data_IF_479712346180
#
_entry.id   IF_479712346180
#
_cell.length_a   1.000
_cell.length_b   1.000
_cell.length_c   1.000
_cell.angle_alpha   90.00
_cell.angle_beta   90.00
_cell.angle_gamma   90.00
#
_symmetry.space_group_name_H-M   'P 1'
#
loop_
_entity.id
_entity.type
_entity.pdbx_description
1 polymer ?
#
# COMPACT_ATOMS: atom_id res chain seq x y z
N UNK A 1 -17.66 2.40 -7.92
CA UNK A 1 -16.73 3.42 -8.10
C UNK A 1 -15.40 3.39 -8.99
N UNK A 2 -14.57 4.61 -9.02
CA UNK A 2 -13.46 4.49 -10.44
C UNK A 2 -12.56 4.78 -9.81
N UNK A 3 -11.27 5.04 -10.06
CA UNK A 3 -9.87 5.45 -10.00
C UNK A 3 -9.19 5.51 -11.02
N UNK A 4 -8.87 6.82 -10.92
CA UNK A 4 -8.07 6.60 -12.45
C UNK A 4 -6.46 7.33 -12.03
N UNK A 5 -5.76 6.95 -12.62
CA UNK A 5 -4.27 7.36 -12.31
C UNK A 5 -3.41 7.32 -13.83
N UNK A 6 -3.07 8.61 -14.54
CA UNK A 6 -2.85 8.51 -15.91
C UNK A 6 -3.45 7.79 -16.80
N UNK A 7 -2.81 7.16 -17.81
CA UNK A 7 -3.19 5.37 -18.07
C UNK A 7 -4.21 4.34 -17.37
N UNK A 8 -3.72 4.29 -15.83
CA UNK A 8 -4.27 3.03 -15.24
C UNK A 8 -5.69 3.32 -14.73
N UNK A 9 -6.60 2.18 -14.96
CA UNK A 9 -7.61 2.65 -14.24
C UNK A 9 -8.48 1.00 -13.53
N UNK A 10 -9.07 1.85 -12.39
CA UNK A 10 -9.67 0.68 -11.24
C UNK A 10 -11.17 1.03 -10.89
N UNK A 11 -11.67 0.02 -11.58
CA UNK A 11 -13.64 0.39 -11.00
C UNK A 11 -13.88 -0.90 -9.80
N UNK A 12 -14.71 0.04 -8.80
CA UNK A 12 -14.72 -1.18 -7.90
C UNK A 12 -16.41 -1.40 -7.59
N UNK A 13 -16.48 -2.28 -7.45
CA UNK A 13 -18.26 -3.28 -7.24
C UNK A 13 -18.09 -3.62 -5.78
N UNK A 14 -19.15 -3.34 -5.03
CA UNK A 14 -19.70 -4.68 -3.97
C UNK A 14 -20.61 -5.00 -3.59
N UNK A 15 -21.30 -6.11 -3.03
CA UNK A 15 -22.24 -6.78 -2.66
C UNK A 15 -21.97 -7.86 -1.60
N UNK A 16 -23.37 -8.24 -1.14
CA UNK A 16 -23.01 -9.04 -0.34
C UNK A 16 -22.39 -10.41 -0.83
N UNK A 17 -23.03 -10.67 -2.30
CA UNK A 17 -22.86 -11.90 -3.37
C UNK A 17 -21.76 -11.50 -4.30
N UNK A 18 -20.79 -12.06 -4.50
CA UNK A 18 -19.94 -12.28 -5.85
C UNK A 18 -20.68 -12.02 -7.29
N UNK A 19 -21.63 -12.58 -7.30
CA UNK A 19 -22.23 -12.75 -8.82
C UNK A 19 -22.88 -11.30 -8.67
N UNK A 20 -23.33 -10.76 -7.99
CA UNK A 20 -23.86 -9.72 -7.59
C UNK A 20 -22.99 -8.15 -8.35
N UNK A 21 -21.91 -8.37 -7.63
CA UNK A 21 -20.92 -7.58 -7.50
C UNK A 21 -20.06 -7.66 -8.71
N UNK A 22 -19.79 -8.75 -9.27
CA UNK A 22 -19.52 -9.07 -11.19
C UNK A 22 -20.80 -8.43 -11.80
N UNK A 23 -21.85 -8.40 -12.06
CA UNK A 23 -22.49 -8.01 -12.63
C UNK A 23 -23.01 -6.18 -12.89
N UNK A 24 -22.70 -6.20 -11.39
CA UNK A 24 -22.36 -4.33 -11.19
C UNK A 24 -20.86 -4.47 -12.39
N UNK A 25 -20.38 -4.76 -12.21
CA UNK A 25 -18.80 -4.30 -13.24
C UNK A 25 -19.18 -4.22 -14.84
N UNK A 26 -19.65 -6.13 -15.16
CA UNK A 26 -20.20 -6.05 -15.59
C UNK A 26 -20.91 -5.14 -16.90
N UNK A 27 -22.05 -4.44 -16.59
CA UNK A 27 -22.59 -3.63 -16.93
C UNK A 27 -21.50 -1.97 -17.22
N UNK A 28 -20.67 -1.96 -16.40
CA UNK A 28 -19.97 -1.18 -16.36
C UNK A 28 -19.07 -1.41 -17.41
N UNK A 29 -18.25 -2.66 -17.43
CA UNK A 29 -17.52 -3.04 -18.79
C UNK A 29 -18.24 -2.86 -20.39
N UNK A 30 -19.53 -2.55 -20.04
CA UNK A 30 -20.54 -3.50 -21.37
C UNK A 30 -20.90 -1.52 -21.80
N UNK A 31 -20.92 -0.62 -21.21
CA UNK A 31 -21.17 0.62 -21.70
C UNK A 31 -19.70 1.40 -22.02
N UNK A 32 -18.37 0.93 -20.94
CA UNK A 32 -16.86 1.20 -21.65
C UNK A 32 -17.12 1.24 -23.26
N UNK A 33 -16.95 0.31 -23.49
CA UNK A 33 -16.50 0.73 -25.24
C UNK A 33 -17.26 2.06 -25.97
N UNK A 34 -18.19 2.31 -26.07
CA UNK A 34 -18.87 3.29 -26.52
C UNK A 34 -17.87 4.52 -26.25
N UNK A 35 -17.58 4.57 -24.58
CA UNK A 35 -17.26 5.75 -24.35
C UNK A 35 -15.66 5.92 -24.48
N UNK A 36 -15.10 4.75 -24.76
CA UNK A 36 -13.60 4.73 -25.15
C UNK A 36 -13.26 4.67 -27.04
N UNK A 37 -14.45 4.82 -26.92
CA UNK A 37 -14.36 4.66 -28.93
C UNK A 37 -15.05 5.95 -29.41
N UNK A 38 -15.61 6.68 -28.26
CA UNK A 38 -15.92 8.29 -29.20
C UNK A 38 -14.41 9.29 -28.46
N UNK A 39 -13.79 8.63 -27.80
CA UNK A 39 -12.59 9.28 -27.44
C UNK A 39 -11.36 8.91 -27.91
N UNK A 40 -11.54 7.98 -28.53
CA UNK A 40 -10.53 7.59 -29.51
C UNK A 40 -9.61 6.37 -28.50
N UNK A 41 -9.64 5.64 -27.57
CA UNK A 41 -9.26 5.31 -26.56
C UNK A 41 -8.52 3.83 -27.06
N UNK A 42 -7.68 3.03 -26.78
CA UNK A 42 -7.52 1.49 -26.88
C UNK A 42 -7.06 1.00 -25.61
N UNK A 43 -8.06 0.08 -25.45
CA UNK A 43 -8.38 -0.65 -24.16
C UNK A 43 -7.03 -2.18 -24.35
N UNK A 44 -6.11 -1.90 -23.61
CA UNK A 44 -5.24 -3.59 -23.55
C UNK A 44 -5.99 -4.61 -23.11
N UNK A 45 -6.84 -5.35 -23.06
CA UNK A 45 -7.12 -6.20 -22.04
C UNK A 45 -6.32 -7.16 -21.63
N UNK A 46 -5.28 -8.03 -22.18
CA UNK A 46 -4.72 -8.39 -21.63
C UNK A 46 -3.77 -8.34 -20.71
N UNK A 47 -3.68 -6.94 -20.22
CA UNK A 47 -3.06 -5.72 -19.10
C UNK A 47 -4.38 -5.87 -17.97
N UNK A 48 -5.92 -6.17 -18.18
CA UNK A 48 -6.47 -5.87 -17.73
C UNK A 48 -6.73 -7.08 -16.79
N UNK A 49 -6.88 -7.06 -15.49
CA UNK A 49 -7.78 -8.28 -14.32
C UNK A 49 -8.38 -7.79 -13.00
N UNK A 50 -9.04 -8.81 -13.22
CA UNK A 50 -9.70 -8.90 -12.08
C UNK A 50 -9.58 -9.78 -10.90
N UNK A 51 -10.18 -8.89 -9.57
CA UNK A 51 -9.50 -9.33 -8.03
C UNK A 51 -11.07 -9.81 -7.64
N UNK A 52 -11.46 -10.29 -7.13
CA UNK A 52 -12.17 -10.78 -6.41
C UNK A 52 -11.94 -10.62 -4.52
N UNK A 53 -12.14 -9.73 -3.73
CA UNK A 53 -11.64 -9.80 -2.32
C UNK A 53 -13.16 -10.21 -1.61
N UNK A 54 -12.61 -11.12 -0.64
CA UNK A 54 -13.88 -11.31 0.60
C UNK A 54 -13.76 -12.85 0.68
N UNK A 55 -14.67 -13.33 1.64
CA UNK A 55 -14.75 -14.53 2.00
C UNK A 55 -15.41 -15.55 1.27
N UNK A 56 -16.40 -15.09 0.37
CA UNK A 56 -17.07 -15.86 -0.70
C UNK A 56 -15.46 -16.80 -1.44
N UNK A 57 -15.69 -17.99 -1.79
CA UNK A 57 -14.94 -18.81 -2.14
C UNK A 57 -15.23 -19.36 -3.94
N UNK A 58 -16.09 -19.00 -4.40
CA UNK A 58 -17.08 -19.43 -5.28
C UNK A 58 -16.96 -17.97 -6.56
N UNK A 59 -15.87 -18.42 -7.38
CA UNK A 59 -15.92 -17.27 -8.56
C UNK A 59 -17.02 -17.19 -9.21
N UNK A 60 -17.41 -15.46 -9.41
CA UNK A 60 -18.59 -15.54 -10.50
C UNK A 60 -18.18 -15.61 -11.37
N UNK A 61 -19.06 -15.56 -12.42
CA UNK A 61 -19.02 -15.63 -13.93
C UNK A 61 -17.96 -14.76 -14.59
N UNK A 62 -17.16 -15.49 -15.65
CA UNK A 62 -16.33 -14.89 -16.19
C UNK A 62 -16.47 -13.27 -16.74
N UNK A 63 -16.10 -11.67 -16.40
CA UNK A 63 -16.08 -11.29 -17.00
C UNK A 63 -15.52 -10.68 -18.37
N UNK A 64 -16.00 -10.08 -19.13
CA UNK A 64 -15.90 -9.86 -20.58
C UNK A 64 -15.65 -8.04 -20.94
N UNK A 65 -15.00 -7.55 -21.45
CA UNK A 65 -14.49 -6.32 -22.38
C UNK A 65 -14.56 -6.52 -23.61
N UNK A 66 -15.24 -5.77 -24.69
CA UNK A 66 -15.07 -6.01 -25.92
C UNK A 66 -15.53 -7.59 -26.55
N UNK A 67 -15.76 -8.49 -25.92
CA UNK A 67 -16.07 -9.84 -25.77
C UNK A 67 -14.68 -10.63 -25.81
N UNK A 68 -13.87 -10.05 -25.13
CA UNK A 68 -12.55 -10.59 -24.61
C UNK A 68 -12.73 -10.77 -23.24
N UNK A 69 -12.27 -12.07 -22.96
CA UNK A 69 -12.48 -12.33 -21.19
C UNK A 69 -11.34 -11.86 -20.60
N UNK A 70 -12.10 -11.08 -19.45
CA UNK A 70 -11.18 -10.86 -18.55
C UNK A 70 -10.65 -11.64 -17.67
N UNK A 71 -9.33 -12.07 -16.93
CA UNK A 71 -8.42 -12.86 -16.03
C UNK A 71 -9.32 -12.62 -14.68
N UNK A 72 -9.36 -13.53 -14.37
CA UNK A 72 -9.48 -13.35 -12.64
C UNK A 72 -8.10 -13.77 -11.93
N UNK A 73 -7.87 -13.38 -11.18
CA UNK A 73 -6.45 -13.55 -10.57
C UNK A 73 -6.92 -13.27 -9.16
N UNK A 74 -5.83 -13.86 -8.22
CA UNK A 74 -5.80 -14.09 -7.00
C UNK A 74 -5.17 -12.59 -6.07
N UNK A 75 -3.94 -12.17 -7.03
CA UNK A 75 -2.93 -10.60 -6.51
C UNK A 75 -3.12 -10.35 -8.01
N UNK A 76 -3.36 -8.74 -7.71
CA UNK A 76 -2.82 -7.80 -8.80
C UNK A 76 -2.26 -6.85 -8.37
N UNK A 77 -1.49 -6.14 -9.16
CA UNK A 77 -0.52 -5.08 -9.20
C UNK A 77 -1.26 -4.33 -9.77
N UNK A 78 -1.56 -3.07 -8.63
CA UNK A 78 -1.89 -1.62 -9.31
C UNK A 78 -1.10 -0.23 -8.63
N UNK A 79 -1.22 0.67 -9.45
CA UNK A 79 0.10 1.81 -9.18
C UNK A 79 1.13 1.20 -8.14
N UNK A 80 2.15 -0.14 -8.87
CA UNK A 80 3.45 -0.51 -7.65
C UNK A 80 2.61 -1.48 -6.62
N UNK A 81 1.47 -1.10 -6.06
CA UNK A 81 1.12 -2.01 -5.08
C UNK A 81 0.37 -3.39 -5.18
N UNK A 82 1.00 -4.28 -4.14
CA UNK A 82 0.54 -5.45 -4.90
C UNK A 82 -0.72 -5.99 -3.97
N UNK A 83 -2.40 -6.20 -4.72
CA UNK A 83 -3.34 -6.19 -3.49
C UNK A 83 -3.74 -7.77 -3.82
N UNK A 84 -3.70 -8.52 -3.10
CA UNK A 84 -4.44 -9.23 -2.77
C UNK A 84 -5.79 -9.60 -2.01
N UNK A 85 -6.79 -10.95 -2.71
CA UNK A 85 -7.70 -11.47 -2.43
C UNK A 85 -7.92 -11.28 -0.70
N UNK A 86 -6.90 -11.89 0.18
CA UNK A 86 -7.46 -11.80 1.70
C UNK A 86 -7.28 -10.31 2.39
N UNK A 87 -6.83 -9.10 1.44
CA UNK A 87 -6.45 -7.70 1.89
C UNK A 87 -5.63 -8.01 2.84
N UNK A 88 -4.82 -8.78 3.20
CA UNK A 88 -3.29 -9.05 4.49
C UNK A 88 -2.49 -8.44 4.29
N UNK A 89 -2.33 -8.03 3.31
CA UNK A 89 -0.87 -7.01 2.39
C UNK A 89 0.62 -7.66 2.56
N UNK A 90 0.30 -9.48 2.62
CA UNK A 90 1.63 -10.24 3.05
C UNK A 90 2.21 -9.61 1.20
N UNK A 91 2.08 -9.98 0.52
CA UNK A 91 2.86 -9.95 -0.95
C UNK A 91 3.12 -8.15 -1.03
N UNK A 92 2.76 -7.26 -0.54
CA UNK A 92 3.04 -6.40 -0.76
C UNK A 92 4.32 -5.85 0.14
N UNK A 93 4.04 -6.37 1.47
CA UNK A 93 5.16 -6.60 2.38
C UNK A 93 6.31 -7.20 2.00
N UNK A 94 6.24 -8.04 1.41
CA UNK A 94 7.19 -8.98 0.95
C UNK A 94 8.20 -7.84 -0.18
N UNK A 95 7.40 -7.56 -0.99
CA UNK A 95 8.10 -6.90 -1.94
C UNK A 95 8.52 -5.51 -1.75
N UNK A 96 8.00 -4.94 -0.76
CA UNK A 96 8.40 -3.64 0.06
C UNK A 96 10.12 -3.96 0.52
N UNK A 97 9.70 -4.98 1.27
CA UNK A 97 11.06 -5.37 2.27
C UNK A 97 12.26 -5.69 1.28
N UNK A 98 12.11 -6.37 0.02
CA UNK A 98 12.79 -7.10 -0.88
C UNK A 98 13.45 -5.97 -1.71
N UNK A 99 13.13 -4.69 -1.96
CA UNK A 99 13.07 -3.56 -2.86
C UNK A 99 13.94 -2.98 -1.41
N UNK A 100 13.87 -2.73 -0.57
CA UNK A 100 14.62 -2.08 0.26
C UNK A 100 15.66 -2.81 0.47
N UNK A 101 15.43 -4.26 0.98
CA UNK A 101 16.63 -5.06 1.23
C UNK A 101 18.20 -4.68 -0.12
N UNK A 102 17.36 -4.59 -1.55
CA UNK A 102 18.13 -4.50 -2.76
C UNK A 102 19.27 -3.17 -2.69
N UNK A 103 18.10 -2.16 -2.62
CA UNK A 103 18.76 -0.63 -1.94
C UNK A 103 19.86 -0.46 -0.79
N UNK A 104 19.16 -1.06 -0.27
CA UNK A 104 20.28 -1.01 1.09
C UNK A 104 21.90 -1.77 0.76
N UNK A 105 21.37 -2.85 -0.11
CA UNK A 105 22.91 -3.67 -0.28
C UNK A 105 23.86 -2.60 -0.95
N UNK A 106 22.87 -2.07 -2.36
CA UNK A 106 23.38 -1.38 -2.97
C UNK A 106 24.14 0.01 -2.37
N UNK A 107 23.74 0.68 -1.27
CA UNK A 107 24.06 1.33 -0.45
C UNK A 107 25.01 0.86 0.20
N UNK A 108 25.64 -0.09 0.74
CA UNK A 108 26.64 -0.60 1.57
C UNK A 108 27.48 0.23 1.75
N UNK A 109 28.64 0.38 0.73
CA UNK A 109 29.84 1.04 0.73
C UNK A 109 29.33 2.42 1.19
N UNK A 110 28.81 2.97 1.13
CA UNK A 110 28.12 4.92 1.31
C UNK A 110 27.88 4.65 2.90
N UNK A 111 26.63 3.70 3.25
CA UNK A 111 26.36 3.93 4.94
C UNK A 111 27.56 3.15 5.52
N UNK A 112 28.71 2.51 5.32
CA UNK A 112 29.17 1.74 5.58
C UNK A 112 30.75 2.85 5.70
N UNK A 113 31.09 3.50 5.16
CA UNK A 113 32.07 4.40 5.24
C UNK A 113 31.89 5.54 6.43
N UNK A 114 33.26 6.36 6.20
CA UNK A 114 33.64 7.47 6.71
C UNK A 114 32.45 8.72 6.73
N UNK A 115 31.76 8.87 5.71
CA UNK A 115 30.94 9.98 5.55
C UNK A 115 30.28 10.58 7.42
N UNK A 116 29.77 11.74 7.35
CA UNK A 116 28.91 11.93 8.62
C UNK A 116 27.73 11.47 8.93
N UNK A 117 27.78 11.28 10.12
CA UNK A 117 26.40 9.80 10.45
C UNK A 117 25.09 10.80 9.98
N UNK A 118 25.35 12.05 10.21
CA UNK A 118 23.79 13.03 9.53
C UNK A 118 23.60 12.55 7.99
N UNK A 119 24.69 12.91 6.96
CA UNK A 119 24.49 12.62 5.90
C UNK A 119 24.71 11.03 5.10
N UNK A 120 24.41 10.14 6.31
CA UNK A 120 24.05 8.87 5.99
C UNK A 120 22.69 8.19 6.45
N UNK A 121 22.05 9.15 7.44
CA UNK A 121 20.27 8.97 7.81
C UNK A 121 19.75 10.01 6.90
N UNK A 122 20.84 10.64 5.73
CA UNK A 122 19.76 11.66 4.96
C UNK A 122 19.67 10.28 3.76
N UNK A 123 20.77 10.06 3.63
CA UNK A 123 20.76 9.13 2.33
C UNK A 123 19.48 7.55 2.63
N UNK A 124 19.92 6.86 4.17
CA UNK A 124 18.68 6.23 4.47
C UNK A 124 17.27 7.08 4.48
N UNK A 125 17.25 7.61 4.94
CA UNK A 125 15.64 8.52 4.84
C UNK A 125 14.88 8.82 3.30
N UNK A 126 16.41 9.16 2.20
CA UNK A 126 15.93 9.19 1.26
C UNK A 126 15.29 8.33 0.16
N UNK A 127 16.50 7.30 0.28
CA UNK A 127 16.28 5.98 -0.82
C UNK A 127 16.13 5.30 -0.02
N UNK A 128 16.06 4.26 1.02
CA UNK A 128 15.82 3.02 1.69
C UNK A 128 14.63 3.72 2.29
N UNK A 129 14.18 4.36 3.45
CA UNK A 129 12.74 4.34 3.94
C UNK A 129 11.82 4.63 3.30
N UNK A 130 12.38 5.70 2.08
CA UNK A 130 11.34 5.94 1.05
C UNK A 130 10.49 4.92 0.42
N UNK A 131 11.27 3.81 0.08
CA UNK A 131 11.01 2.38 -0.53
C UNK A 131 10.07 1.60 0.47
N UNK A 132 10.84 1.51 2.18
CA UNK A 132 10.63 0.92 2.94
C UNK A 132 8.84 1.25 3.62
N UNK A 133 8.52 2.65 3.45
CA UNK A 133 7.46 3.07 3.31
C UNK A 133 6.29 3.30 1.98
N UNK A 134 6.45 2.91 1.38
CA UNK A 134 5.95 3.06 0.14
C UNK A 134 4.98 2.63 0.22
N UNK A 135 3.84 3.05 -0.14
CA UNK A 135 1.72 3.03 0.37
C UNK A 135 1.66 2.61 1.69
N UNK A 136 2.67 2.75 2.26
CA UNK A 136 2.22 2.16 3.87
C UNK A 136 1.13 3.06 4.20
N UNK A 137 0.80 4.68 4.01
CA UNK A 137 -0.65 5.45 4.68
C UNK A 137 -1.67 4.69 4.14
N UNK A 138 -1.44 3.67 3.11
CA UNK A 138 -2.79 2.93 2.67
C UNK A 138 -3.18 1.05 3.04
N UNK A 139 -1.60 0.63 3.53
CA UNK A 139 -1.42 -0.61 3.73
C UNK A 139 -1.19 -1.34 5.30
N UNK A 140 -0.63 -0.19 5.93
CA UNK A 140 -0.06 -0.74 7.02
C UNK A 140 -0.81 -1.01 7.87
N UNK A 141 -2.10 0.14 8.00
CA UNK A 141 -3.29 -0.76 9.02
C UNK A 141 -3.49 -1.90 8.76
N UNK A 142 -3.69 -2.34 7.34
CA UNK A 142 -4.10 -4.03 7.29
C UNK A 142 -2.74 -4.79 7.52
N UNK A 143 -1.81 -4.03 8.40
CA UNK A 143 -0.44 -5.31 7.92
C UNK A 143 -0.91 -5.53 9.93
N UNK A 144 -0.41 -7.23 9.49
CA UNK A 144 -0.45 -7.77 11.13
C UNK A 144 1.08 -7.65 11.90
N UNK A 145 0.50 -7.72 12.88
CA UNK A 145 2.05 -7.21 13.99
C UNK A 145 3.41 -8.12 13.59
N UNK A 146 3.32 -9.04 13.68
CA UNK A 146 4.52 -9.77 12.90
C UNK A 146 4.98 -8.96 11.41
N UNK A 147 4.03 -8.54 10.52
CA UNK A 147 4.39 -8.09 9.38
C UNK A 147 5.05 -6.69 9.70
N UNK A 148 4.24 -5.97 10.38
CA UNK A 148 5.06 -4.58 10.88
C UNK A 148 6.50 -4.54 12.19
N UNK A 149 6.61 -5.44 12.49
CA UNK A 149 7.47 -6.02 13.02
C UNK A 149 8.92 -6.07 11.92
N UNK A 150 8.67 -6.99 10.68
CA UNK A 150 9.70 -7.34 10.30
C UNK A 150 9.81 -5.89 9.25
N UNK A 151 9.20 -5.01 8.96
CA UNK A 151 9.43 -4.10 8.32
C UNK A 151 10.43 -2.78 9.16
N UNK A 152 10.01 -2.75 10.65
CA UNK A 152 11.12 -2.11 11.29
C UNK A 152 12.45 -2.90 12.13
N UNK A 153 12.49 -4.31 11.75
CA UNK A 153 13.74 -5.04 11.64
C UNK A 153 14.84 -4.36 10.61
N UNK A 154 13.78 -3.90 8.83
CA UNK A 154 14.32 -3.85 8.28
C UNK A 154 15.43 -2.25 7.80
N UNK A 155 14.72 -1.55 8.83
CA UNK A 155 14.87 0.16 9.55
C UNK A 155 16.16 -0.23 10.49
N UNK A 156 16.25 -1.44 11.79
CA UNK A 156 16.97 -1.38 12.19
C UNK A 156 18.49 -2.19 11.37
N UNK A 157 18.37 -2.59 11.05
CA UNK A 157 19.33 -3.03 10.35
C UNK A 157 20.12 -2.27 9.55
N UNK A 158 19.51 -0.96 9.32
CA UNK A 158 20.48 -0.11 8.27
C UNK A 158 21.20 0.86 9.61
N UNK A 159 19.65 1.71 10.64
CA UNK A 159 20.57 2.23 11.47
C UNK A 159 21.96 1.43 12.22
N UNK A 160 21.88 0.46 12.21
CA UNK A 160 22.94 -0.62 12.88
C UNK A 160 24.25 -0.75 12.20
N UNK A 161 24.36 -0.51 10.80
CA UNK A 161 25.08 -0.50 9.60
C UNK A 161 25.62 0.94 9.93
N UNK A 162 24.63 2.25 10.10
CA UNK A 162 24.93 3.43 10.00
C UNK A 162 25.74 3.61 10.82
N UNK A 163 25.61 3.20 12.42
CA UNK A 163 26.12 3.82 13.56
C UNK A 163 27.16 3.07 13.82
N UNK A 164 27.33 1.82 12.98
CA UNK A 164 28.65 0.60 13.41
C UNK A 164 28.76 0.31 14.71
N UNK A 165 27.49 0.35 15.10
CA UNK A 165 26.98 -0.79 16.28
C UNK A 165 26.57 -2.60 16.49
N UNK A 166 27.53 -2.79 17.16
CA UNK A 166 27.51 -4.05 17.24
C UNK A 166 26.17 -4.65 18.13
N UNK A 167 26.49 -6.37 17.82
CA UNK A 167 24.93 -6.77 18.54
C UNK A 167 24.21 -6.48 19.98
N UNK A 168 25.72 -6.01 20.91
CA UNK A 168 25.42 -5.92 22.66
C UNK A 168 23.93 -4.44 22.60
N UNK A 169 24.33 -3.62 22.06
CA UNK A 169 23.56 -2.46 21.52
C UNK A 169 21.99 -2.68 21.11
N UNK A 170 21.19 -1.98 22.23
CA UNK A 170 19.50 -2.50 21.92
C UNK A 170 19.39 -1.47 20.37
N UNK A 171 18.52 -1.91 20.04
CA UNK A 171 17.69 -0.64 18.75
C UNK A 171 17.22 0.37 19.30
N UNK A 172 16.50 0.51 20.13
CA UNK A 172 16.18 1.46 20.98
C UNK A 172 16.52 2.76 20.81
N UNK A 173 17.94 2.38 21.56
CA UNK A 173 19.15 3.23 21.85
C UNK A 173 20.16 4.06 20.85
N UNK A 174 19.92 3.39 19.60
CA UNK A 174 20.59 3.65 18.58
C UNK A 174 19.71 4.23 17.54
N UNK A 175 18.49 4.13 17.96
CA UNK A 175 16.92 4.73 17.04
C UNK A 175 17.32 6.42 17.17
N UNK A 176 17.48 6.22 18.76
CA UNK A 176 17.62 7.76 20.04
C UNK A 176 18.46 8.83 19.26
N UNK A 177 19.92 7.69 19.55
CA UNK A 177 21.24 8.67 18.87
C UNK A 177 20.99 9.01 17.74
N UNK A 178 20.55 8.27 16.84
CA UNK A 178 20.47 9.15 15.18
C UNK A 178 18.90 9.70 14.77
N UNK A 179 18.70 10.13 16.24
CA UNK A 179 17.07 10.90 16.18
C UNK A 179 15.87 10.35 14.42
N UNK A 180 15.76 8.97 14.83
CA UNK A 180 15.40 8.40 13.84
C UNK A 180 13.77 7.52 14.30
N UNK A 181 12.70 8.58 14.04
CA UNK A 181 11.69 7.72 14.44
C UNK A 181 11.49 6.56 14.03
N UNK A 182 10.50 5.25 14.69
CA UNK A 182 10.25 4.16 14.31
C UNK A 182 9.46 4.07 13.01
N UNK A 183 9.52 3.15 12.59
CA UNK A 183 8.74 3.19 11.20
C UNK A 183 7.19 2.72 11.57
N UNK A 184 6.42 2.46 12.47
CA UNK A 184 5.37 2.83 12.93
C UNK A 184 5.19 4.74 13.33
N UNK A 185 5.71 4.99 13.71
CA UNK A 185 5.64 6.64 13.96
C UNK A 185 5.73 7.56 13.02
N UNK A 186 6.45 6.82 12.01
CA UNK A 186 6.70 7.70 10.97
C UNK A 186 5.43 7.09 9.40
N UNK A 187 5.22 6.23 9.41
CA UNK A 187 3.99 6.25 8.74
C UNK A 187 2.88 6.51 9.36
N UNK A 188 2.67 6.32 10.48
CA UNK A 188 1.31 7.34 11.22
C UNK A 188 1.21 8.90 10.75
N UNK A 189 2.38 9.64 10.96
CA UNK A 189 2.95 10.82 10.69
C UNK A 189 2.89 11.14 8.91
N UNK A 190 2.77 10.16 8.04
CA UNK A 190 2.46 9.80 6.57
C UNK A 190 1.29 9.83 6.70
N UNK A 191 0.36 9.10 7.24
CA UNK A 191 -1.13 9.07 7.14
C UNK A 191 -1.85 10.16 7.58
N UNK A 192 -1.57 10.54 8.57
CA UNK A 192 -2.37 11.82 9.42
C UNK A 192 -2.08 13.03 8.44
N UNK A 193 -1.09 13.32 7.80
CA UNK A 193 -0.73 14.37 6.34
C UNK A 193 -1.40 13.74 4.96
N UNK A 194 -1.66 12.48 5.05
CA UNK A 194 -2.13 12.44 3.81
C UNK A 194 -3.88 12.90 3.79
N UNK A 195 -4.64 12.27 4.98
CA UNK A 195 -5.78 11.95 5.01
C UNK A 195 -5.78 13.81 5.90
N UNK A 196 -5.23 14.74 6.14
CA UNK A 196 -5.60 16.28 6.87
C UNK A 196 -5.59 16.73 5.25
N UNK A 197 -4.74 16.74 4.25
CA UNK A 197 -4.41 17.43 2.77
C UNK A 197 -5.73 16.77 2.43
N UNK A 198 -6.59 15.77 2.32
CA UNK A 198 -7.74 14.97 1.55
C UNK A 198 -8.70 15.58 1.85
N UNK A 199 -8.76 15.85 3.47
CA UNK A 199 -9.59 16.80 4.10
C UNK A 199 -10.06 17.83 3.86
N UNK A 200 -9.24 18.55 3.66
CA UNK A 200 -8.59 20.07 3.40
C UNK A 200 -8.75 20.37 1.91
N UNK A 201 -8.64 19.52 1.08
CA UNK A 201 -8.74 19.39 -0.18
C UNK A 201 -10.48 19.71 -0.92
N UNK A 202 -10.11 20.29 -2.12
CA UNK A 202 -11.55 20.99 -2.88
C UNK A 202 -12.49 19.43 -2.95
N UNK A 203 -11.95 18.97 -2.86
CA UNK A 203 -12.39 17.68 -3.46
C UNK A 203 -13.32 16.70 -3.34
N UNK A 204 -14.50 16.65 -2.88
CA UNK A 204 -15.53 15.78 -2.07
C UNK A 204 -15.21 14.71 -2.48
N UNK A 205 -14.81 13.67 -3.26
CA UNK A 205 -14.55 12.52 -3.52
C UNK A 205 -13.75 11.50 -2.57
N UNK A 206 -12.64 12.72 -2.45
CA UNK A 206 -11.62 12.83 -1.39
C UNK A 206 -12.02 12.50 0.03
N UNK A 207 -12.81 13.34 0.37
CA UNK A 207 -13.28 13.83 2.30
C UNK A 207 -14.01 11.96 2.27
N UNK A 208 -14.99 11.66 1.80
CA UNK A 208 -15.37 10.07 1.75
C UNK A 208 -14.39 8.77 1.26
N UNK A 209 -13.03 9.16 1.04
CA UNK A 209 -11.88 7.81 0.67
C UNK A 209 -12.11 6.67 1.56
N UNK A 210 -12.27 7.41 2.87
CA UNK A 210 -12.57 6.37 4.13
C UNK A 210 -13.45 6.60 4.85
N UNK A 211 -14.43 6.32 4.69
CA UNK A 211 -15.52 6.72 5.73
C UNK A 211 -15.28 6.60 7.31
N UNK A 212 -15.61 7.63 8.58
CA UNK A 212 -15.72 7.03 9.86
C UNK A 212 -16.95 6.28 9.92
N UNK A 213 -16.27 4.90 9.67
CA UNK A 213 -17.08 3.54 9.69
C UNK A 213 -17.00 3.09 11.38
N UNK A 214 -17.97 3.41 12.10
CA UNK A 214 -18.44 3.14 13.64
C UNK A 214 -17.68 1.80 13.94
N UNK A 215 -17.51 0.89 12.87
CA UNK A 215 -17.14 -0.36 12.82
C UNK A 215 -16.00 -0.89 11.78
N UNK A 216 -15.16 -2.11 12.45
CA UNK A 216 -14.38 -2.39 11.17
C UNK A 216 -15.32 -3.46 11.02
N UNK A 217 -15.55 -3.86 9.15
CA UNK A 217 -16.60 -4.64 8.69
C UNK A 217 -16.08 -6.14 8.75
N UNK A 218 -15.21 -6.46 9.61
CA UNK A 218 -14.25 -7.68 9.88
C UNK A 218 -13.78 -7.79 10.49
N UNK A 219 -13.10 -7.37 11.55
CA UNK A 219 -11.65 -6.84 12.51
C UNK A 219 -10.70 -6.64 12.10
N UNK A 220 -10.26 -6.09 10.64
CA UNK A 220 -9.47 -5.58 9.90
C UNK A 220 -9.12 -4.26 10.40
N UNK A 221 -8.42 -3.17 10.86
CA UNK A 221 -7.78 -1.79 11.08
C UNK A 221 -8.30 -1.50 9.59
N UNK A 222 -9.00 0.09 9.49
CA UNK A 222 -8.98 1.00 7.88
C UNK A 222 -7.65 1.61 8.39
N UNK A 223 -7.50 2.54 7.55
CA UNK A 223 -6.53 2.85 6.62
C UNK A 223 -5.91 4.44 7.94
N UNK A 224 -7.38 4.69 8.06
CA UNK A 224 -7.96 6.17 8.82
C UNK A 224 -7.78 5.68 10.12
N UNK A 225 -8.06 4.37 10.83
CA UNK A 225 -7.62 4.13 12.23
C UNK A 225 -6.29 3.96 12.58
N UNK A 226 -5.47 4.16 11.60
CA UNK A 226 -4.01 4.72 12.44
C UNK A 226 -3.78 6.24 12.61
N UNK A 227 -4.72 6.99 12.21
CA UNK A 227 -4.72 8.26 12.70
C UNK A 227 -5.62 8.53 13.69
N UNK A 228 -6.43 8.17 14.52
CA UNK A 228 -7.37 8.20 15.74
C UNK A 228 -6.28 7.31 16.31
N UNK A 229 -5.76 8.16 17.61
CA UNK A 229 -5.58 7.70 18.65
C UNK A 229 -6.41 6.98 19.25
N UNK A 230 -5.49 5.62 19.73
CA UNK A 230 -5.95 4.96 20.66
C UNK A 230 -6.54 5.72 22.19
N UNK A 231 -7.66 5.36 22.62
CA UNK A 231 -7.82 6.50 24.13
C UNK A 231 -7.03 5.13 24.80
N UNK A 232 -6.23 5.66 25.22
CA UNK A 232 -5.03 5.55 26.50
C UNK A 232 -4.36 4.09 26.09
N UNK A 233 -3.20 4.69 27.41
CA UNK A 233 -2.01 3.93 27.81
C UNK A 233 -2.75 2.91 28.81
#
# INVERSE_FOLDING_TARGET
>A
MLALYANDSAYFASSRRADLAAKKIQRVLDLLPEWLDRWRMAVNVSKTAALLTGSQRNMPDQLRLRGQAVEWNTRVRYLGVHIDRSLQMTPQIDHVIQTSRAARIKLRPILASRLPVITKVAIYKCYVRSRLTYAAPASYALCLGLQRQRLQAQQNIVLRLIAGAGWKVKNDVIARALEVETVEEFVRKLTRRVFNRADAGPHPSLHNLVPHLDRSMRGYQLPRDLVMESPDD
#
